data_IF_678263899264
#
_entry.id   IF_678263899264
#
_cell.length_a   1.000
_cell.length_b   1.000
_cell.length_c   1.000
_cell.angle_alpha   90.00
_cell.angle_beta   90.00
_cell.angle_gamma   90.00
#
_symmetry.space_group_name_H-M   'P 1'
#
loop_
_entity.id
_entity.type
_entity.pdbx_description
1 polymer ?
#
# COMPACT_ATOMS: atom_id res chain seq x y z
N UNK A 1 -45.21 -18.49 -19.14
CA UNK A 1 -44.98 -18.81 -17.82
C UNK A 1 -44.36 -17.67 -17.51
N UNK A 2 -45.24 -17.61 -16.10
CA UNK A 2 -44.94 -15.69 -15.67
C UNK A 2 -43.74 -16.22 -14.35
N UNK A 3 -42.91 -16.00 -14.28
CA UNK A 3 -41.35 -15.37 -12.97
C UNK A 3 -41.73 -14.32 -12.47
N UNK A 4 -42.38 -14.39 -11.59
CA UNK A 4 -42.35 -12.63 -10.76
C UNK A 4 -41.15 -12.62 -9.88
N UNK A 5 -41.06 -11.17 -9.95
CA UNK A 5 -39.16 -10.53 -9.39
C UNK A 5 -40.11 -9.90 -8.03
N UNK A 6 -39.90 -10.33 -6.70
CA UNK A 6 -40.13 -9.52 -5.81
C UNK A 6 -39.00 -8.92 -5.35
N UNK A 7 -38.65 -7.62 -5.51
CA UNK A 7 -37.85 -6.38 -4.98
C UNK A 7 -38.87 -5.92 -3.63
N UNK A 8 -37.58 -6.87 -2.55
CA UNK A 8 -37.70 -6.56 -0.56
C UNK A 8 -36.72 -5.67 -0.94
N UNK A 9 -37.35 -4.19 -0.74
CA UNK A 9 -36.67 -2.96 -0.18
C UNK A 9 -36.65 -2.97 1.35
N UNK A 10 -35.75 -3.59 2.05
CA UNK A 10 -35.23 -3.14 3.10
C UNK A 10 -34.75 -1.84 3.88
N UNK A 11 -36.01 -0.83 4.35
CA UNK A 11 -35.89 -0.35 5.00
C UNK A 11 -35.75 -0.35 6.87
N UNK A 12 -34.69 -0.42 6.89
CA UNK A 12 -34.47 -0.22 7.96
C UNK A 12 -34.73 1.23 8.82
N UNK A 13 -35.63 0.55 9.89
CA UNK A 13 -36.39 1.74 10.97
C UNK A 13 -35.30 2.05 12.31
N UNK A 14 -34.08 2.93 12.09
CA UNK A 14 -33.70 3.19 13.25
C UNK A 14 -34.51 4.09 13.80
N UNK A 15 -35.08 2.90 15.16
CA UNK A 15 -35.72 3.52 16.52
C UNK A 15 -34.65 4.58 17.25
N UNK A 16 -34.77 5.67 17.55
CA UNK A 16 -33.95 6.45 18.44
C UNK A 16 -34.82 6.24 19.72
N UNK A 17 -34.37 6.18 20.24
CA UNK A 17 -34.71 5.67 22.19
C UNK A 17 -34.68 7.37 22.41
N UNK A 18 -35.51 7.75 22.68
CA UNK A 18 -35.70 8.99 23.36
C UNK A 18 -35.25 8.67 24.87
N UNK A 19 -34.08 9.26 25.40
CA UNK A 19 -34.04 9.42 26.79
C UNK A 19 -34.67 10.64 27.29
N UNK A 20 -35.30 10.52 28.29
CA UNK A 20 -35.74 11.87 29.11
C UNK A 20 -34.90 12.52 29.50
N UNK A 21 -34.94 13.57 28.62
CA UNK A 21 -34.45 15.21 29.26
C UNK A 21 -35.17 15.63 30.72
N UNK A 22 -34.28 15.40 31.36
CA UNK A 22 -34.21 16.33 33.08
C UNK A 22 -34.33 17.71 32.60
N UNK A 23 -35.32 18.70 32.87
CA UNK A 23 -35.44 19.82 32.82
C UNK A 23 -35.18 20.28 34.16
N UNK A 24 -33.39 20.78 34.01
CA UNK A 24 -33.64 21.68 35.57
C UNK A 24 -34.13 22.72 35.32
N UNK A 25 -35.23 23.45 36.54
CA UNK A 25 -35.42 24.75 36.08
C UNK A 25 -34.31 25.54 36.30
N UNK A 26 -34.15 26.40 35.39
CA UNK A 26 -32.96 27.60 35.64
C UNK A 26 -33.34 28.70 36.76
N UNK A 27 -33.28 28.57 37.65
CA UNK A 27 -32.56 29.90 38.40
C UNK A 27 -31.44 30.62 37.80
N UNK A 28 -31.64 31.65 37.03
CA UNK A 28 -30.64 32.94 36.43
C UNK A 28 -29.81 33.43 37.72
N UNK A 29 -29.13 32.99 38.02
CA UNK A 29 -28.17 33.92 38.95
C UNK A 29 -28.45 35.16 38.43
N UNK A 30 -28.50 36.29 38.99
CA UNK A 30 -28.60 37.78 39.29
C UNK A 30 -27.09 38.35 38.95
N UNK A 31 -26.21 37.74 38.36
CA UNK A 31 -24.85 37.79 38.30
C UNK A 31 -23.94 37.09 37.02
N UNK A 32 -24.60 37.07 35.96
CA UNK A 32 -23.47 36.68 35.09
C UNK A 32 -22.36 37.46 34.86
N UNK A 33 -21.65 37.51 35.35
CA UNK A 33 -20.08 38.16 35.24
C UNK A 33 -19.78 37.30 33.61
N UNK A 34 -19.04 37.72 32.68
CA UNK A 34 -19.06 36.71 31.24
C UNK A 34 -17.51 36.33 32.28
N UNK A 35 -17.75 34.99 31.53
CA UNK A 35 -16.77 34.22 32.61
C UNK A 35 -15.71 34.16 31.37
N UNK A 36 -14.69 34.94 31.14
CA UNK A 36 -13.35 34.99 30.17
C UNK A 36 -12.65 34.09 30.11
N UNK A 37 -13.02 32.50 30.59
CA UNK A 37 -12.25 31.41 31.11
C UNK A 37 -12.79 30.63 29.85
N UNK A 38 -13.22 30.64 29.29
CA UNK A 38 -13.60 29.37 28.40
C UNK A 38 -12.11 29.14 27.55
N UNK A 39 -11.48 28.21 28.32
CA UNK A 39 -10.85 27.48 27.70
C UNK A 39 -11.21 27.08 26.56
N UNK A 40 -11.10 27.17 25.18
CA UNK A 40 -11.15 26.39 24.05
C UNK A 40 -10.55 25.14 24.10
N UNK A 41 -11.09 24.24 25.07
CA UNK A 41 -10.36 22.59 24.83
C UNK A 41 -10.49 22.40 23.17
N UNK A 42 -9.50 22.17 22.50
CA UNK A 42 -9.04 22.21 21.63
C UNK A 42 -9.96 20.66 21.01
N UNK A 43 -10.42 20.79 20.28
CA UNK A 43 -11.40 19.98 19.87
C UNK A 43 -10.45 19.23 18.91
N UNK A 44 -10.08 18.07 19.63
CA UNK A 44 -9.80 16.80 19.08
C UNK A 44 -10.07 16.17 18.56
N UNK A 45 -9.52 16.16 16.89
CA UNK A 45 -11.05 15.80 15.73
C UNK A 45 -9.92 14.31 15.88
N UNK A 46 -10.11 13.52 15.99
CA UNK A 46 -9.52 11.76 16.37
C UNK A 46 -9.93 11.65 14.55
N UNK A 47 -9.36 11.23 14.16
CA UNK A 47 -9.49 11.29 12.63
C UNK A 47 -10.56 9.45 12.81
N UNK A 48 -11.67 9.17 11.98
CA UNK A 48 -11.97 8.27 12.64
C UNK A 48 -11.08 6.50 11.69
N UNK A 49 -10.31 6.97 11.21
CA UNK A 49 -8.96 6.30 10.63
C UNK A 49 -8.46 5.59 12.03
N UNK A 50 -8.28 6.47 12.90
CA UNK A 50 -7.52 6.18 14.41
C UNK A 50 -8.28 5.42 15.26
N UNK A 51 -9.54 5.56 15.05
CA UNK A 51 -10.19 4.59 16.12
C UNK A 51 -10.85 3.37 15.47
N UNK A 52 -10.97 3.19 14.49
CA UNK A 52 -11.04 2.07 13.42
C UNK A 52 -9.60 0.85 13.47
N UNK A 53 -8.38 1.74 12.96
CA UNK A 53 -6.94 0.79 12.97
C UNK A 53 -6.46 0.18 14.37
N UNK A 54 -6.72 -0.05 14.87
CA UNK A 54 -6.54 -0.98 16.23
C UNK A 54 -5.23 -1.49 15.62
N UNK A 55 -4.20 -1.62 16.47
CA UNK A 55 -2.62 -2.57 16.35
C UNK A 55 -3.04 -3.73 15.67
N UNK A 56 -2.41 -4.47 14.42
CA UNK A 56 -2.14 -5.00 13.90
C UNK A 56 -1.13 -6.15 13.73
N UNK A 57 -0.99 -7.57 14.21
CA UNK A 57 0.01 -7.83 13.73
C UNK A 57 0.24 -8.16 11.82
N UNK A 58 -0.07 -7.88 11.40
CA UNK A 58 0.40 -7.72 9.92
C UNK A 58 0.73 -6.39 9.26
N UNK A 59 0.83 -5.13 10.20
CA UNK A 59 1.51 -3.86 10.81
C UNK A 59 1.11 -3.05 9.48
N UNK A 60 0.01 -3.27 8.31
CA UNK A 60 -0.26 -2.62 7.86
C UNK A 60 -1.50 -1.64 7.69
N UNK A 61 -1.74 -1.40 9.03
CA UNK A 61 -2.82 -0.08 9.24
C UNK A 61 -2.30 1.24 9.68
N UNK A 62 -1.03 0.40 10.24
CA UNK A 62 -0.09 1.01 11.24
C UNK A 62 0.74 1.86 9.98
N UNK A 63 1.40 1.38 8.43
CA UNK A 63 1.68 1.62 7.59
C UNK A 63 0.56 3.10 7.20
N UNK A 64 -0.54 2.37 7.03
CA UNK A 64 -1.23 3.27 6.48
C UNK A 64 -1.83 5.00 7.04
N UNK A 65 -1.62 4.53 8.86
CA UNK A 65 -1.89 5.87 9.37
C UNK A 65 -0.38 6.51 9.64
N UNK A 66 0.60 6.27 9.57
CA UNK A 66 1.56 6.87 9.11
C UNK A 66 1.97 7.87 8.15
N UNK A 67 1.16 7.08 6.68
CA UNK A 67 1.59 7.55 5.49
C UNK A 67 0.32 8.97 5.59
N UNK A 68 -0.55 8.46 5.82
CA UNK A 68 -1.99 9.64 5.99
C UNK A 68 -1.19 10.99 6.81
N UNK A 69 -0.73 10.55 8.33
CA UNK A 69 0.14 11.31 9.02
C UNK A 69 0.88 12.36 8.22
N UNK A 70 2.05 11.69 7.27
CA UNK A 70 3.09 12.47 6.20
C UNK A 70 2.04 12.80 5.56
N UNK A 71 0.97 12.56 5.13
CA UNK A 71 0.66 13.46 3.69
C UNK A 71 -0.41 14.67 4.63
N UNK A 72 -0.49 14.47 5.65
CA UNK A 72 -1.34 15.85 6.42
C UNK A 72 -0.61 16.80 7.02
N UNK A 73 1.01 16.00 7.35
CA UNK A 73 1.99 16.91 7.93
C UNK A 73 2.41 17.52 6.69
N UNK A 74 2.69 17.09 5.48
CA UNK A 74 3.52 18.04 4.19
C UNK A 74 2.15 18.87 3.69
N UNK A 75 1.06 18.83 3.77
CA UNK A 75 0.18 19.28 3.23
C UNK A 75 0.04 20.94 4.13
N UNK A 76 0.38 20.25 5.75
CA UNK A 76 0.42 21.69 5.97
C UNK A 76 1.65 22.45 6.28
N UNK A 77 2.64 22.02 5.58
CA UNK A 77 3.58 22.41 6.04
C UNK A 77 3.84 23.50 4.23
N UNK A 78 3.56 22.58 2.95
CA UNK A 78 2.81 23.41 1.66
C UNK A 78 2.29 24.60 1.93
N UNK A 79 1.06 24.75 2.71
CA UNK A 79 0.14 25.47 3.37
C UNK A 79 0.76 26.89 3.91
N UNK A 80 1.26 26.11 5.15
CA UNK A 80 2.23 27.17 5.74
C UNK A 80 3.43 28.15 5.15
N UNK A 81 4.04 27.80 4.27
CA UNK A 81 5.33 28.12 3.72
C UNK A 81 4.32 28.70 2.13
N UNK A 82 3.49 28.30 1.41
CA UNK A 82 2.85 29.51 0.27
C UNK A 82 3.69 28.36 -0.77
N UNK A 83 3.46 27.26 -0.70
CA UNK A 83 4.92 26.46 -1.53
C UNK A 83 3.75 26.14 -2.94
N UNK A 84 2.68 26.07 -2.55
CA UNK A 84 1.64 25.74 -3.91
C UNK A 84 1.72 26.34 -4.68
N UNK A 85 1.98 27.82 -4.68
CA UNK A 85 2.55 29.06 -5.66
C UNK A 85 3.93 28.41 -6.85
N UNK A 86 4.56 27.63 -6.08
CA UNK A 86 6.11 26.98 -6.78
C UNK A 86 5.86 26.04 -8.14
N UNK A 87 4.31 25.63 -7.94
CA UNK A 87 4.31 23.88 -8.24
C UNK A 87 5.59 23.04 -8.00
N UNK A 88 6.50 23.21 -6.94
CA UNK A 88 7.13 22.05 -7.05
C UNK A 88 6.80 20.93 -6.37
N UNK A 89 5.71 21.43 -5.02
CA UNK A 89 5.17 20.67 -4.03
C UNK A 89 3.93 20.52 -4.07
N UNK A 90 3.08 19.42 -4.49
CA UNK A 90 1.60 18.77 -4.72
C UNK A 90 1.27 18.20 -3.48
N UNK A 91 0.73 18.59 -2.54
CA UNK A 91 0.21 17.23 -1.61
C UNK A 91 -0.99 16.42 -2.49
N UNK A 92 -0.48 14.91 -2.07
CA UNK A 92 -1.50 14.06 -2.54
C UNK A 92 -3.11 14.70 -2.56
N UNK A 93 -3.71 14.38 -4.14
CA UNK A 93 -5.41 14.41 -4.40
C UNK A 93 -6.10 13.45 -3.17
N UNK A 94 -7.10 13.99 -3.02
CA UNK A 94 -8.16 13.79 -2.43
C UNK A 94 -8.24 11.64 -3.11
N UNK A 95 -9.09 11.83 -4.01
CA UNK A 95 -8.72 10.75 -5.12
C UNK A 95 -7.16 10.10 -5.08
N UNK A 96 -6.35 10.29 -4.95
CA UNK A 96 -5.25 9.32 -4.36
C UNK A 96 -5.00 8.88 -3.06
N UNK A 97 -5.76 10.04 -2.07
CA UNK A 97 -5.62 9.71 -0.60
C UNK A 97 -6.61 7.98 -0.50
N UNK A 98 -7.66 8.54 -1.12
CA UNK A 98 -8.86 7.22 -0.94
C UNK A 98 -8.25 6.34 -2.13
N UNK A 99 -7.89 6.12 -3.26
CA UNK A 99 -7.10 4.95 -3.88
C UNK A 99 -6.22 4.15 -2.77
N UNK A 100 -5.20 5.03 -2.06
CA UNK A 100 -4.16 4.23 -1.58
C UNK A 100 -4.66 3.64 -0.28
N UNK A 101 -5.56 4.29 0.06
CA UNK A 101 -6.70 3.69 2.03
C UNK A 101 -7.14 2.20 1.34
N UNK A 102 -8.19 2.40 0.10
CA UNK A 102 -9.08 1.39 -0.24
C UNK A 102 -8.17 0.21 -0.83
N UNK A 103 -6.45 0.21 -1.67
CA UNK A 103 -5.26 -0.63 -1.69
C UNK A 103 -4.91 -1.33 -0.57
N UNK A 104 -4.85 -0.05 0.38
CA UNK A 104 -3.92 -0.93 1.80
C UNK A 104 -5.38 -1.41 2.24
N UNK A 105 -6.84 -1.20 2.83
CA UNK A 105 -7.52 -1.98 3.10
C UNK A 105 -7.70 -3.25 2.61
N UNK A 106 -8.26 -3.54 1.06
CA UNK A 106 -7.72 -4.98 0.54
C UNK A 106 -6.71 -5.93 1.18
N UNK A 107 -5.53 -5.08 1.28
CA UNK A 107 -4.28 -5.69 0.89
C UNK A 107 -4.31 -6.24 2.95
N UNK A 108 -4.82 -5.68 3.67
CA UNK A 108 -5.27 -5.73 4.81
C UNK A 108 -6.46 -7.08 4.79
N UNK A 109 -7.32 -6.97 4.69
CA UNK A 109 -8.61 -8.17 3.98
C UNK A 109 -7.68 -9.31 4.11
N UNK A 110 -6.90 -9.32 2.86
CA UNK A 110 -5.91 -10.15 2.02
C UNK A 110 -5.17 -11.26 3.01
N UNK A 111 -4.59 -10.19 3.86
CA UNK A 111 -3.88 -10.97 4.78
C UNK A 111 -4.08 -11.30 6.38
N UNK A 112 -5.28 -10.35 6.59
CA UNK A 112 -5.88 -11.13 7.49
C UNK A 112 -6.71 -12.64 7.36
N UNK A 113 -7.58 -12.69 6.46
CA UNK A 113 -8.52 -13.77 5.68
C UNK A 113 -7.33 -15.06 5.84
N UNK A 114 -5.76 -14.63 5.16
CA UNK A 114 -5.20 -15.68 4.64
C UNK A 114 -4.48 -16.25 6.37
N UNK A 115 -4.67 -15.46 7.70
CA UNK A 115 -3.99 -16.21 8.92
C UNK A 115 -5.28 -16.52 9.45
N UNK A 116 -6.62 -15.99 9.13
CA UNK A 116 -7.42 -16.88 10.15
C UNK A 116 -7.70 -18.41 8.99
N UNK A 117 -7.39 -18.19 7.98
CA UNK A 117 -7.69 -19.55 7.33
C UNK A 117 -6.76 -20.59 7.69
N UNK A 118 -5.39 -20.05 7.80
CA UNK A 118 -4.19 -21.07 8.41
C UNK A 118 -4.44 -21.58 10.28
N UNK A 119 -5.32 -20.73 10.66
CA UNK A 119 -5.43 -20.66 12.12
C UNK A 119 -6.74 -21.62 12.07
N UNK A 120 -7.44 -22.06 11.50
CA UNK A 120 -8.71 -22.68 11.23
C UNK A 120 -8.94 -24.11 11.06
N UNK A 121 -9.81 -25.00 11.78
CA UNK A 121 -9.89 -25.96 12.19
C UNK A 121 -10.24 -26.40 10.73
N UNK A 122 -10.29 -28.04 10.14
CA UNK A 122 -10.21 -28.22 9.04
C UNK A 122 -11.92 -28.59 8.50
N UNK A 123 -12.62 -28.92 9.24
CA UNK A 123 -14.22 -29.05 9.51
C UNK A 123 -14.85 -27.31 9.69
N UNK A 124 -13.93 -26.24 9.57
CA UNK A 124 -15.25 -25.24 9.90
C UNK A 124 -15.12 -24.60 8.44
N UNK A 125 -16.37 -23.83 8.75
CA UNK A 125 -17.07 -22.48 7.58
C UNK A 125 -15.72 -21.77 6.95
N UNK A 126 -14.43 -21.54 7.67
CA UNK A 126 -13.60 -20.79 7.71
C UNK A 126 -12.69 -21.62 6.24
N UNK A 127 -12.75 -23.07 6.16
CA UNK A 127 -11.75 -23.92 4.96
C UNK A 127 -12.91 -23.82 3.76
N UNK A 128 -14.15 -23.20 3.44
CA UNK A 128 -14.91 -23.10 2.43
C UNK A 128 -14.18 -21.79 2.00
N UNK A 129 -14.04 -20.95 2.64
CA UNK A 129 -13.87 -19.68 2.57
C UNK A 129 -12.38 -19.83 1.99
N UNK A 130 -11.60 -20.18 2.71
CA UNK A 130 -9.74 -20.68 2.01
C UNK A 130 -10.05 -21.36 1.00
N UNK A 131 -10.92 -22.18 0.43
CA UNK A 131 -10.89 -22.86 -0.77
C UNK A 131 -11.17 -21.79 -2.14
N UNK A 132 -11.90 -20.40 -1.58
CA UNK A 132 -12.36 -19.25 -2.40
C UNK A 132 -11.14 -18.53 -2.36
N UNK A 133 -10.30 -18.38 -1.19
CA UNK A 133 -9.14 -17.40 -1.14
C UNK A 133 -8.16 -18.38 -1.76
N UNK A 134 -7.84 -19.35 -1.99
CA UNK A 134 -6.65 -20.16 -2.56
C UNK A 134 -7.05 -20.07 -4.47
N UNK A 135 -8.84 -20.27 -4.90
CA UNK A 135 -9.40 -19.67 -6.38
C UNK A 135 -8.61 -18.34 -6.41
N UNK A 136 -8.98 -17.24 -5.72
CA UNK A 136 -8.59 -16.06 -5.71
C UNK A 136 -6.95 -16.02 -5.66
N UNK A 137 -6.11 -16.59 -5.76
CA UNK A 137 -4.43 -16.62 -5.39
C UNK A 137 -4.51 -17.62 -6.13
N UNK A 138 -4.69 -17.90 -7.68
CA UNK A 138 -3.86 -18.45 -8.50
C UNK A 138 -2.80 -18.88 -8.51
N UNK A 139 -1.88 -19.91 -8.68
CA UNK A 139 -0.27 -20.35 -8.65
C UNK A 139 -0.46 -21.60 -9.49
N UNK A 140 0.16 -21.32 -10.52
CA UNK A 140 0.80 -22.02 -11.39
C UNK A 140 2.39 -22.03 -11.81
N UNK A 141 2.57 -23.24 -12.22
CA UNK A 141 3.95 -23.60 -12.36
C UNK A 141 4.15 -24.56 -13.97
N UNK A 142 4.53 -24.50 -14.04
CA UNK A 142 5.28 -24.76 -15.73
C UNK A 142 6.99 -24.83 -15.91
N UNK A 143 7.30 -26.39 -15.80
CA UNK A 143 9.05 -26.35 -16.22
C UNK A 143 9.22 -26.66 -17.77
N UNK A 144 9.57 -25.36 -18.61
CA UNK A 144 10.10 -25.65 -19.91
C UNK A 144 11.01 -26.24 -20.11
N UNK A 145 12.11 -26.25 -19.55
CA UNK A 145 13.26 -27.35 -19.64
C UNK A 145 13.68 -27.97 -18.06
N UNK A 146 14.39 -28.70 -17.38
CA UNK A 146 15.51 -28.86 -16.77
C UNK A 146 15.64 -27.61 -15.40
N UNK A 147 16.26 -26.41 -16.45
CA UNK A 147 17.02 -25.62 -15.49
C UNK A 147 15.92 -23.92 -15.90
N UNK A 148 14.76 -24.26 -16.86
CA UNK A 148 13.66 -23.44 -16.87
C UNK A 148 12.43 -23.48 -16.11
N UNK A 149 11.88 -22.44 -15.57
CA UNK A 149 10.88 -23.05 -14.50
C UNK A 149 10.19 -21.25 -15.03
N UNK A 150 8.88 -21.44 -14.88
CA UNK A 150 7.81 -20.27 -15.51
C UNK A 150 7.04 -20.59 -14.22
N UNK A 151 7.07 -19.34 -13.43
CA UNK A 151 5.70 -19.17 -12.50
C UNK A 151 4.58 -18.47 -12.48
N UNK A 152 3.86 -18.70 -12.67
CA UNK A 152 2.30 -17.77 -12.77
C UNK A 152 2.12 -17.44 -11.12
N UNK A 153 2.09 -16.00 -10.72
CA UNK A 153 1.05 -16.13 -9.42
C UNK A 153 0.25 -15.02 -9.37
N UNK A 154 -1.18 -15.05 -9.48
CA UNK A 154 -2.48 -13.77 -9.43
C UNK A 154 -2.57 -13.58 -8.07
N UNK A 155 -2.84 -12.39 -7.71
CA UNK A 155 -3.81 -11.91 -6.82
C UNK A 155 -4.90 -10.73 -7.36
N UNK A 156 -5.88 -11.76 -7.11
CA UNK A 156 -7.69 -11.21 -7.67
C UNK A 156 -7.97 -10.27 -6.83
N UNK A 157 -7.72 -10.08 -5.66
CA UNK A 157 -8.23 -9.34 -4.82
C UNK A 157 -6.98 -8.06 -4.36
N UNK A 158 -5.96 -7.64 -4.74
CA UNK A 158 -5.10 -6.69 -4.92
C UNK A 158 -4.64 -6.59 -6.08
N UNK A 159 -5.43 -7.14 -7.34
CA UNK A 159 -5.39 -6.90 -8.69
C UNK A 159 -3.85 -6.86 -9.13
N UNK A 160 -3.22 -7.59 -9.07
CA UNK A 160 -1.66 -8.11 -9.05
C UNK A 160 -1.21 -9.40 -9.68
N UNK A 161 -0.60 -9.52 -10.73
CA UNK A 161 -0.15 -10.85 -11.85
C UNK A 161 1.43 -10.75 -11.81
N UNK A 162 2.01 -11.72 -11.21
CA UNK A 162 3.30 -11.97 -11.62
C UNK A 162 3.33 -13.22 -12.49
N UNK A 163 4.44 -12.75 -13.31
CA UNK A 163 5.38 -13.96 -14.37
C UNK A 163 6.64 -13.55 -13.68
N UNK A 164 6.77 -14.61 -13.31
CA UNK A 164 8.48 -15.38 -12.90
C UNK A 164 9.14 -16.37 -13.76
N UNK A 165 10.32 -15.97 -14.29
CA UNK A 165 10.71 -17.05 -15.06
C UNK A 165 12.28 -17.26 -14.28
N UNK A 166 12.00 -18.32 -13.65
CA UNK A 166 13.40 -18.92 -13.11
C UNK A 166 14.19 -20.08 -13.95
N UNK A 167 15.51 -19.34 -14.17
CA UNK A 167 16.53 -19.44 -15.15
C UNK A 167 17.68 -19.17 -14.23
N UNK A 168 18.94 -20.25 -14.29
CA UNK A 168 20.37 -20.37 -13.85
C UNK A 168 21.18 -19.08 -14.19
N UNK A 169 20.70 -18.90 -14.61
CA UNK A 169 21.66 -17.63 -15.50
C UNK A 169 20.99 -15.72 -15.06
N UNK A 170 19.69 -15.64 -14.93
CA UNK A 170 19.05 -14.63 -15.21
C UNK A 170 17.98 -14.84 -14.18
N UNK A 171 17.63 -14.50 -13.94
CA UNK A 171 16.10 -14.14 -12.74
C UNK A 171 15.38 -13.13 -13.20
N UNK A 172 14.45 -13.14 -13.81
CA UNK A 172 13.13 -12.38 -14.84
C UNK A 172 11.99 -12.87 -14.15
N UNK A 173 11.12 -11.69 -13.50
CA UNK A 173 10.21 -11.20 -12.86
C UNK A 173 9.27 -9.83 -14.12
N UNK A 174 8.33 -10.40 -14.16
CA UNK A 174 7.34 -9.11 -14.84
C UNK A 174 5.87 -9.17 -13.60
N UNK A 175 5.82 -7.60 -13.02
CA UNK A 175 4.64 -7.64 -12.85
C UNK A 175 3.65 -6.65 -13.27
N UNK A 176 2.07 -7.10 -13.21
CA UNK A 176 1.01 -6.69 -13.84
C UNK A 176 0.23 -6.12 -12.86
N UNK A 177 -0.24 -5.14 -13.21
CA UNK A 177 -1.22 -4.41 -12.06
C UNK A 177 -2.17 -4.28 -12.83
N UNK A 178 -3.61 -4.48 -12.04
CA UNK A 178 -5.21 -3.62 -12.63
C UNK A 178 -5.44 -2.33 -12.97
N UNK A 179 -4.44 -1.89 -12.31
CA UNK A 179 -4.43 -0.17 -12.53
C UNK A 179 -3.10 0.20 -14.07
N UNK A 180 -2.84 -1.28 -14.59
CA UNK A 180 -2.47 -0.99 -15.94
C UNK A 180 -0.72 -0.53 -15.38
N UNK A 181 -0.28 -0.54 -14.39
CA UNK A 181 1.20 -0.39 -14.10
C UNK A 181 2.02 -1.73 -14.59
N UNK A 182 3.10 -1.90 -15.13
CA UNK A 182 3.63 -3.14 -15.65
C UNK A 182 5.35 -2.95 -15.47
N UNK A 183 5.84 -4.02 -14.36
CA UNK A 183 7.06 -3.79 -14.07
C UNK A 183 7.91 -5.13 -14.34
N UNK A 184 8.92 -5.05 -15.33
CA UNK A 184 9.96 -5.91 -15.41
C UNK A 184 11.05 -6.11 -15.03
N UNK A 185 11.92 -6.70 -14.06
CA UNK A 185 12.71 -7.25 -13.32
C UNK A 185 13.59 -7.68 -13.99
N UNK A 186 14.68 -7.60 -14.58
CA UNK A 186 15.98 -8.51 -14.89
C UNK A 186 16.97 -8.45 -13.96
N UNK A 187 17.27 -10.03 -13.44
CA UNK A 187 18.53 -9.49 -12.17
C UNK A 187 19.49 -11.13 -12.18
N UNK A 188 20.78 -10.95 -12.08
CA UNK A 188 21.81 -11.49 -12.31
C UNK A 188 22.39 -11.27 -11.51
N UNK A 189 22.68 -12.22 -10.70
CA UNK A 189 23.84 -12.57 -9.25
C UNK A 189 24.91 -13.06 -9.59
N UNK A 190 26.32 -12.56 -9.67
CA UNK A 190 27.66 -13.13 -9.75
C UNK A 190 27.77 -13.46 -8.44
N UNK A 191 27.80 -14.56 -7.42
CA UNK A 191 27.91 -14.68 -5.77
C UNK A 191 29.16 -14.69 -5.65
N UNK A 192 30.32 -15.33 -7.10
CA UNK A 192 31.82 -15.70 -6.78
C UNK A 192 32.07 -14.25 -6.46
N UNK A 193 31.96 -12.75 -7.29
CA UNK A 193 32.31 -11.79 -7.20
C UNK A 193 31.94 -10.89 -6.49
N UNK A 194 30.79 -11.44 -5.63
CA UNK A 194 29.80 -9.92 -5.12
C UNK A 194 29.47 -9.79 -5.44
N UNK A 195 29.21 -9.29 -6.73
CA UNK A 195 28.02 -8.65 -7.55
C UNK A 195 26.70 -8.99 -8.19
N UNK A 196 25.96 -8.34 -8.10
CA UNK A 196 24.67 -8.50 -8.23
C UNK A 196 24.15 -7.16 -9.21
N UNK A 197 23.84 -7.68 -10.48
CA UNK A 197 23.25 -6.22 -11.67
C UNK A 197 21.47 -6.54 -11.75
N UNK A 198 20.91 -5.72 -11.43
CA UNK A 198 19.25 -5.71 -11.66
C UNK A 198 19.41 -4.52 -13.00
N UNK A 199 18.14 -4.74 -13.54
CA UNK A 199 17.36 -3.89 -14.80
C UNK A 199 15.96 -3.80 -14.38
N UNK A 200 15.60 -2.51 -13.83
CA UNK A 200 14.46 -2.78 -13.69
C UNK A 200 13.43 -1.84 -15.01
N UNK A 201 12.41 -2.19 -15.60
CA UNK A 201 11.80 -1.34 -16.56
C UNK A 201 10.21 -1.07 -16.03
N UNK A 202 10.09 -0.20 -16.51
CA UNK A 202 8.78 0.55 -15.85
C UNK A 202 8.31 1.11 -17.34
N UNK A 203 7.53 0.21 -18.04
CA UNK A 203 6.53 0.74 -19.38
C UNK A 203 5.30 1.53 -19.22
N UNK A 204 4.98 1.21 -18.10
CA UNK A 204 3.78 2.88 -17.67
C UNK A 204 4.38 4.56 -17.98
N UNK A 205 5.69 4.10 -17.57
CA UNK A 205 6.65 5.44 -17.35
C UNK A 205 7.32 5.40 -18.43
N UNK A 206 8.02 4.40 -19.08
CA UNK A 206 8.65 4.41 -20.49
C UNK A 206 9.96 4.78 -19.28
N UNK A 207 10.16 3.58 -18.15
CA UNK A 207 11.75 4.17 -17.60
C UNK A 207 12.15 2.82 -17.54
N UNK A 208 13.99 3.06 -17.68
CA UNK A 208 14.53 1.94 -17.13
C UNK A 208 15.67 2.52 -15.75
N UNK A 209 15.76 2.14 -14.83
CA UNK A 209 16.86 1.77 -14.02
C UNK A 209 17.50 0.57 -13.77
N UNK A 210 19.41 1.12 -14.50
CA UNK A 210 19.80 -0.43 -14.50
C UNK A 210 21.05 -0.37 -12.80
N UNK A 211 21.11 -0.87 -12.12
CA UNK A 211 21.72 -1.06 -10.88
C UNK A 211 22.75 -2.14 -10.93
N UNK A 212 23.90 -1.76 -10.06
CA UNK A 212 24.98 -2.51 -10.18
C UNK A 212 25.64 -2.24 -8.63
N UNK A 213 25.28 -3.35 -7.78
CA UNK A 213 25.53 -3.82 -6.66
C UNK A 213 26.82 -4.84 -6.09
N UNK A 214 27.74 -3.72 -5.39
CA UNK A 214 29.49 -4.92 -5.37
C UNK A 214 29.30 -5.18 -3.73
N UNK A 215 29.26 -5.88 -2.93
CA UNK A 215 29.41 -6.47 -1.98
C UNK A 215 30.97 -6.10 -1.18
N UNK A 216 31.15 -5.13 -0.80
CA UNK A 216 32.73 -4.95 -0.08
C UNK A 216 32.92 -5.61 1.03
N UNK A 217 32.06 -5.68 2.42
CA UNK A 217 31.91 -6.49 3.27
C UNK A 217 30.28 -6.74 3.43
N UNK A 218 30.84 -8.10 4.69
CA UNK A 218 28.93 -8.52 4.90
C UNK A 218 28.35 -7.28 5.65
N UNK A 219 28.69 -5.66 5.81
CA UNK A 219 28.15 -4.57 6.04
C UNK A 219 27.84 -3.40 5.39
N UNK A 220 28.63 -3.57 4.14
CA UNK A 220 28.68 -2.66 3.25
C UNK A 220 28.75 -2.79 1.93
N UNK A 221 27.75 -2.47 1.15
CA UNK A 221 27.33 -2.76 -0.49
C UNK A 221 27.54 -1.12 -1.13
N UNK A 222 28.41 -1.04 -2.02
CA UNK A 222 27.95 0.00 -3.10
C UNK A 222 27.34 -0.13 -4.13
N UNK A 223 26.45 0.92 -4.32
CA UNK A 223 25.79 0.61 -5.57
C UNK A 223 26.00 1.76 -6.56
N UNK A 224 25.52 1.52 -7.75
CA UNK A 224 26.04 2.80 -8.99
C UNK A 224 24.70 2.31 -9.86
N UNK A 225 23.64 3.05 -9.74
CA UNK A 225 22.46 3.24 -10.49
C UNK A 225 22.29 4.19 -11.61
N UNK A 226 21.68 3.73 -12.46
CA UNK A 226 21.63 4.81 -13.64
C UNK A 226 19.64 4.60 -14.06
N UNK A 227 18.85 6.25 -14.27
CA UNK A 227 17.98 6.17 -14.38
C UNK A 227 17.71 7.24 -15.53
N UNK A 228 17.28 6.29 -16.54
CA UNK A 228 16.80 6.90 -17.90
C UNK A 228 15.52 6.61 -18.38
N UNK A 229 15.05 7.51 -19.21
CA UNK A 229 13.74 7.91 -19.65
C UNK A 229 13.81 7.18 -21.27
N UNK A 230 12.37 6.55 -21.65
CA UNK A 230 12.94 5.69 -23.51
C UNK A 230 12.63 6.66 -24.15
N UNK A 231 11.79 8.47 -23.88
CA UNK A 231 12.42 9.30 -24.87
C UNK A 231 13.31 10.03 -25.14
N UNK A 232 14.33 9.31 -24.45
CA UNK A 232 16.03 9.76 -24.50
C UNK A 232 16.72 8.61 -24.67
N UNK A 233 17.45 8.38 -25.92
CA UNK A 233 18.43 7.50 -26.85
C UNK A 233 19.38 6.96 -25.25
N UNK A 234 19.46 5.44 -25.08
CA UNK A 234 19.86 4.79 -24.32
C UNK A 234 21.55 5.43 -24.74
N UNK A 235 21.74 5.51 -23.08
CA UNK A 235 23.36 6.35 -22.77
C UNK A 235 23.54 7.65 -22.98
N UNK A 236 22.61 8.61 -22.68
CA UNK A 236 22.39 9.74 -22.67
C UNK A 236 23.04 10.80 -21.60
N UNK A 237 24.14 11.23 -21.81
CA UNK A 237 24.30 11.79 -20.83
C UNK A 237 23.92 12.90 -19.53
N UNK A 238 22.58 13.06 -20.09
CA UNK A 238 21.26 13.30 -19.33
C UNK A 238 20.88 12.45 -18.33
N UNK A 239 21.27 11.15 -18.06
CA UNK A 239 20.94 10.18 -17.33
C UNK A 239 21.51 10.49 -15.86
N UNK A 240 20.42 10.11 -14.82
CA UNK A 240 20.93 10.20 -13.67
C UNK A 240 21.21 9.60 -12.93
N UNK A 241 22.40 9.57 -12.92
CA UNK A 241 23.54 8.34 -12.14
C UNK A 241 23.54 8.64 -10.67
N UNK A 242 23.39 7.64 -9.84
CA UNK A 242 23.41 7.74 -8.56
C UNK A 242 24.61 6.78 -8.01
N UNK A 243 25.83 7.10 -7.13
CA UNK A 243 26.48 6.18 -6.20
C UNK A 243 25.69 6.55 -5.03
N UNK A 244 25.47 4.99 -4.27
CA UNK A 244 25.39 5.04 -3.22
C UNK A 244 26.00 3.53 -2.16
N UNK A 245 26.62 4.18 -1.05
CA UNK A 245 27.27 3.47 0.15
C UNK A 245 26.43 2.68 1.06
N UNK A 246 25.73 1.92 1.35
CA UNK A 246 25.11 1.08 2.29
C UNK A 246 25.17 0.76 3.59
N UNK A 247 25.36 1.05 4.30
CA UNK A 247 25.63 -0.29 5.24
C UNK A 247 24.58 -0.49 6.30
N UNK A 248 24.92 -1.43 6.75
CA UNK A 248 24.25 -2.42 7.37
C UNK A 248 24.48 -2.84 8.68
N UNK A 249 23.27 -2.91 9.84
CA UNK A 249 23.92 -3.18 11.11
C UNK A 249 23.04 -3.99 11.93
N UNK A 250 23.26 -5.26 12.01
CA UNK A 250 22.15 -6.18 12.86
C UNK A 250 21.72 -5.43 13.85
N UNK A 251 20.52 -5.36 14.66
CA UNK A 251 20.17 -4.38 15.56
C UNK A 251 19.70 -5.75 16.67
#
# INVERSE_FOLDING_TARGET
MVCFLILLSVTSKVSAQDYPREEVPLRKPANLVPDDEMEVVPVRQILWTEQILVEDDAGVLNNMQNQITEWDSRRNYVEMWDLESTGLYGPPTEAHKRSYVGTNLLRYFDKRLAGEIKNADDNSALRAVGQVHKTLRPKAEARISENVKLRFKAQALQGKAYFILENPYVETQTLVTATGRVELTVAKSLKPLGVATRVNYYANRGEYVGEVDKILTDHIVARYSSRQNDKTMMFNRQSDQTIQLIFSHPF
#
